data_IF_271866250111
#
_entry.id   IF_271866250111
#
_cell.length_a   1.000
_cell.length_b   1.000
_cell.length_c   1.000
_cell.angle_alpha   90.00
_cell.angle_beta   90.00
_cell.angle_gamma   90.00
#
_symmetry.space_group_name_H-M   'P 1'
#
loop_
_entity.id
_entity.type
_entity.pdbx_description
1 polymer ?
#
# COMPACT_ATOMS: atom_id res chain seq x y z
N UNK A 1 -7.07 22.15 -8.23
CA UNK A 1 -6.10 20.96 -7.60
C UNK A 1 -4.84 20.67 -7.71
N UNK A 2 -3.75 20.63 -7.06
CA UNK A 2 -2.26 20.49 -7.13
C UNK A 2 -1.89 18.95 -6.79
N UNK A 3 -1.23 18.22 -7.67
CA UNK A 3 -0.65 17.08 -7.80
C UNK A 3 0.77 17.48 -7.56
N UNK A 4 1.30 16.64 -6.65
CA UNK A 4 2.74 16.89 -6.43
C UNK A 4 3.19 15.79 -5.51
N UNK A 5 4.53 15.14 -5.49
CA UNK A 5 4.74 14.35 -4.17
C UNK A 5 4.85 14.79 -2.24
N UNK A 6 4.66 13.58 -2.08
CA UNK A 6 4.61 13.68 -0.52
C UNK A 6 5.49 14.98 0.11
N UNK A 7 6.47 15.06 -0.24
CA UNK A 7 7.38 16.09 0.45
C UNK A 7 7.41 17.79 -0.10
N UNK A 8 6.12 17.47 -1.02
CA UNK A 8 5.93 19.16 -1.34
C UNK A 8 4.97 19.27 -0.41
N UNK A 9 4.04 18.93 0.47
CA UNK A 9 3.46 18.87 1.24
C UNK A 9 3.69 20.21 2.39
N UNK A 10 5.02 19.42 2.58
CA UNK A 10 5.56 20.21 3.53
C UNK A 10 7.00 21.33 3.64
N UNK A 11 6.94 21.66 1.86
CA UNK A 11 7.68 22.61 1.41
C UNK A 11 6.84 23.74 1.46
N UNK A 12 8.42 24.91 1.80
CA UNK A 12 7.51 26.44 1.76
C UNK A 12 6.89 27.17 0.57
N UNK A 13 7.01 26.03 -0.72
CA UNK A 13 6.14 26.58 -1.99
C UNK A 13 4.68 26.37 -1.28
N UNK A 14 4.57 24.81 -0.88
CA UNK A 14 3.07 24.72 -0.43
C UNK A 14 2.03 25.77 0.28
N UNK A 15 3.66 26.20 1.26
CA UNK A 15 2.48 27.51 2.60
C UNK A 15 2.22 28.81 1.68
N UNK A 16 2.44 28.85 0.47
CA UNK A 16 2.12 30.14 -0.49
C UNK A 16 0.73 29.81 -1.15
N UNK A 17 0.34 28.54 -0.76
CA UNK A 17 -0.94 28.30 -1.07
C UNK A 17 -2.21 28.65 -0.27
N UNK A 18 -3.48 29.24 -0.98
CA UNK A 18 -4.29 30.13 0.12
C UNK A 18 -4.76 29.13 0.77
N UNK A 19 -5.11 28.06 2.06
CA UNK A 19 -5.93 27.66 2.48
C UNK A 19 -6.42 26.39 1.46
N UNK A 20 -5.06 25.49 1.68
CA UNK A 20 -5.07 24.54 0.88
C UNK A 20 -6.15 23.17 1.78
N UNK A 21 -6.95 22.52 1.39
CA UNK A 21 -6.65 20.86 2.28
C UNK A 21 -6.11 20.15 1.68
N UNK A 22 -5.53 19.40 2.61
CA UNK A 22 -4.59 18.70 2.70
C UNK A 22 -5.21 17.29 2.13
N UNK A 23 -4.61 16.86 1.29
CA UNK A 23 -5.00 15.48 0.57
C UNK A 23 -4.16 14.33 0.21
N UNK A 24 -4.31 12.88 0.65
CA UNK A 24 -3.49 11.76 0.22
C UNK A 24 -3.99 10.78 -0.47
N UNK A 25 -3.84 10.47 -1.72
CA UNK A 25 -4.22 9.79 -2.51
C UNK A 25 -3.71 8.09 -2.04
N UNK A 26 -3.83 7.43 -1.62
CA UNK A 26 -3.34 5.79 -1.09
C UNK A 26 -4.64 4.68 -0.33
N UNK A 27 -4.61 3.43 -0.80
CA UNK A 27 -4.94 2.39 -0.16
C UNK A 27 -4.83 2.32 0.96
N UNK A 28 -3.80 2.93 1.77
CA UNK A 28 -3.07 3.17 3.35
C UNK A 28 -4.28 4.20 4.24
N UNK A 29 -4.85 5.14 3.12
CA UNK A 29 -6.07 6.38 3.82
C UNK A 29 -7.31 5.91 4.44
N UNK A 30 -7.15 4.40 3.85
CA UNK A 30 -8.78 3.65 5.28
C UNK A 30 -7.99 3.81 6.33
N UNK A 31 -6.31 3.58 6.67
CA UNK A 31 -6.25 3.60 7.97
C UNK A 31 -6.33 4.68 8.94
N UNK A 32 -7.14 5.05 9.67
CA UNK A 32 -7.09 6.19 9.98
C UNK A 32 -5.79 6.27 11.11
N UNK A 33 -5.65 5.87 11.74
CA UNK A 33 -4.27 6.47 12.37
C UNK A 33 -2.79 6.81 11.22
N UNK A 34 -2.97 6.41 9.94
CA UNK A 34 -1.94 6.52 9.21
C UNK A 34 -2.36 8.31 8.27
N UNK A 35 -3.42 8.19 8.34
CA UNK A 35 -3.95 9.24 7.50
C UNK A 35 -4.01 10.63 8.78
N UNK A 36 -3.76 10.36 9.93
CA UNK A 36 -3.81 11.36 11.20
C UNK A 36 -2.58 11.47 11.10
N UNK A 37 -1.78 11.12 11.41
CA UNK A 37 -0.52 10.83 11.43
C UNK A 37 0.67 11.50 10.31
N UNK A 38 -0.07 11.61 8.92
CA UNK A 38 0.73 12.79 7.86
C UNK A 38 -0.35 13.78 7.68
N UNK A 39 -1.06 13.99 8.83
CA UNK A 39 -1.44 15.55 8.85
C UNK A 39 -2.95 15.49 7.35
N UNK A 40 -3.48 14.44 7.05
CA UNK A 40 -3.98 14.92 5.98
C UNK A 40 -5.23 14.83 6.52
N UNK A 41 -5.89 16.37 5.90
CA UNK A 41 -7.09 16.50 6.12
C UNK A 41 -8.60 15.74 5.52
N UNK A 42 -7.99 15.45 4.13
CA UNK A 42 -9.05 14.50 3.57
C UNK A 42 -8.36 13.54 2.65
N UNK A 43 -8.55 12.11 3.26
CA UNK A 43 -7.81 11.02 2.99
C UNK A 43 -8.94 10.31 1.64
N UNK A 44 -8.24 10.16 0.62
CA UNK A 44 -8.82 9.39 -0.71
C UNK A 44 -8.28 8.25 -0.22
N UNK A 45 -9.31 7.06 -0.50
CA UNK A 45 -8.69 5.49 -0.28
C UNK A 45 -8.85 5.22 -2.08
N UNK A 46 -7.63 5.74 -2.45
CA UNK A 46 -8.03 4.91 -3.84
C UNK A 46 -6.09 4.25 -4.05
N UNK A 47 -6.21 3.06 -4.60
CA UNK A 47 -5.13 2.28 -4.85
C UNK A 47 -4.79 1.36 -5.83
N UNK A 48 -3.44 1.26 -6.90
CA UNK A 48 -4.11 0.68 -7.95
C UNK A 48 -3.76 -0.73 -7.35
N UNK A 49 -3.73 -1.01 -6.36
CA UNK A 49 -3.49 -2.63 -5.25
C UNK A 49 -4.80 -2.97 -4.61
N UNK A 50 -4.75 -4.34 -4.71
CA UNK A 50 -6.51 -5.24 -4.33
C UNK A 50 -5.96 -5.31 -2.80
N UNK A 51 -7.40 -5.10 -2.38
CA UNK A 51 -7.51 -5.35 -0.67
C UNK A 51 -7.81 -6.57 -0.56
N UNK A 52 -7.85 -7.57 0.98
CA UNK A 52 -7.88 -8.52 0.95
C UNK A 52 -8.80 -9.46 0.30
N UNK A 53 -9.92 -9.12 0.72
CA UNK A 53 -11.01 -9.64 -0.22
C UNK A 53 -11.40 -9.95 -1.52
N UNK A 54 -10.70 -8.88 -2.17
CA UNK A 54 -10.14 -8.87 -3.53
C UNK A 54 -9.67 -10.01 -3.80
N UNK A 55 -8.05 -9.71 -2.84
CA UNK A 55 -7.13 -11.15 -3.28
C UNK A 55 -7.80 -12.63 -3.31
N UNK A 56 -8.32 -12.73 -2.03
CA UNK A 56 -9.34 -14.10 -2.01
C UNK A 56 -10.51 -14.57 -2.83
N UNK A 57 -10.88 -13.74 -3.42
CA UNK A 57 -11.92 -13.47 -4.21
C UNK A 57 -10.85 -14.40 -5.64
N UNK A 58 -10.03 -14.18 -6.28
CA UNK A 58 -9.10 -13.69 -7.22
C UNK A 58 -8.70 -15.46 -6.96
N UNK A 59 -7.96 -15.47 -5.91
CA UNK A 59 -7.58 -17.26 -5.36
C UNK A 59 -8.75 -17.79 -5.97
N UNK A 60 -10.01 -17.58 -5.48
CA UNK A 60 -11.04 -18.58 -5.68
C UNK A 60 -11.31 -19.16 -7.27
N UNK A 61 -11.56 -17.55 -7.69
CA UNK A 61 -12.06 -17.35 -9.12
C UNK A 61 -11.11 -18.23 -10.20
N UNK A 62 -9.35 -17.85 -9.95
CA UNK A 62 -8.35 -18.26 -11.01
C UNK A 62 -7.97 -19.87 -10.17
N UNK A 63 -8.11 -20.33 -9.47
CA UNK A 63 -8.32 -21.55 -8.78
C UNK A 63 -7.08 -22.56 -9.67
N UNK A 64 -5.67 -21.27 -9.37
CA UNK A 64 -4.24 -22.03 -9.59
C UNK A 64 -3.73 -23.05 -8.99
N UNK A 65 -3.15 -23.99 -9.22
CA UNK A 65 -2.47 -25.36 -8.74
C UNK A 65 -0.94 -24.84 -7.77
N UNK A 66 -0.73 -23.59 -7.75
CA UNK A 66 0.09 -22.57 -7.16
C UNK A 66 0.21 -21.46 -7.21
N UNK A 67 0.20 -20.65 -6.22
CA UNK A 67 0.63 -19.14 -6.00
C UNK A 67 1.85 -18.45 -5.74
N UNK A 68 2.40 -17.85 -6.51
CA UNK A 68 3.76 -17.28 -5.92
C UNK A 68 3.36 -15.54 -5.52
N UNK A 69 3.93 -15.52 -4.67
CA UNK A 69 3.58 -14.11 -3.53
C UNK A 69 5.23 -12.90 -3.43
N UNK A 70 4.91 -12.18 -4.25
CA UNK A 70 5.92 -10.83 -4.33
C UNK A 70 6.44 -10.59 -2.83
N UNK A 71 5.49 -9.83 -2.33
CA UNK A 71 5.47 -8.75 -1.27
C UNK A 71 4.59 -8.53 -0.45
N UNK A 72 4.89 -7.82 0.28
CA UNK A 72 3.52 -8.03 1.61
C UNK A 72 3.56 -8.76 2.74
N UNK A 73 1.99 -8.77 3.35
CA UNK A 73 2.32 -10.25 4.14
C UNK A 73 1.98 -11.23 3.43
N UNK A 74 3.19 -11.53 3.17
CA UNK A 74 3.16 -13.07 2.16
C UNK A 74 2.40 -14.18 3.18
N UNK A 75 2.77 -14.21 3.91
CA UNK A 75 2.85 -15.48 5.05
C UNK A 75 1.28 -15.65 5.52
N UNK A 76 0.84 -14.59 5.56
CA UNK A 76 -1.25 -14.58 5.91
C UNK A 76 -1.68 -14.95 4.43
N UNK A 77 -1.09 -14.31 3.22
CA UNK A 77 -1.44 -15.18 1.90
C UNK A 77 -1.24 -16.42 1.41
N UNK A 78 -0.17 -16.89 1.62
CA UNK A 78 -0.19 -18.19 1.70
C UNK A 78 -1.18 -18.92 2.50
N UNK A 79 -1.25 -19.08 3.99
CA UNK A 79 -1.59 -19.41 4.83
C UNK A 79 -3.22 -19.21 3.87
N UNK A 80 -3.72 -18.18 3.93
CA UNK A 80 -4.99 -18.26 2.89
C UNK A 80 -5.66 -19.38 1.93
N UNK A 81 -4.39 -18.83 0.92
CA UNK A 81 -4.60 -19.95 0.00
C UNK A 81 -4.44 -21.51 0.59
N UNK A 82 -3.68 -21.62 1.34
CA UNK A 82 -3.60 -23.31 1.85
C UNK A 82 -4.68 -23.82 2.09
N UNK A 83 -5.71 -23.23 2.95
CA UNK A 83 -6.70 -23.15 3.34
C UNK A 83 -7.56 -23.60 2.00
N UNK A 84 -7.41 -22.80 0.76
CA UNK A 84 -8.50 -23.08 -0.05
C UNK A 84 -7.71 -24.33 -0.98
N UNK A 85 -6.93 -24.94 -0.67
CA UNK A 85 -5.90 -26.51 -1.16
C UNK A 85 -5.35 -25.70 -2.70
N UNK A 86 -4.66 -24.09 -2.33
CA UNK A 86 -3.69 -23.81 -3.41
C UNK A 86 -2.57 -23.73 -2.57
N UNK A 87 -1.58 -23.87 -3.61
CA UNK A 87 -0.31 -24.15 -2.56
C UNK A 87 0.15 -22.76 -2.96
N UNK A 88 0.30 -22.38 -1.83
CA UNK A 88 1.06 -20.71 -1.62
C UNK A 88 2.95 -21.02 -1.58
N UNK A 89 3.58 -19.94 -2.09
CA UNK A 89 4.69 -19.68 -1.57
C UNK A 89 5.36 -18.25 -1.81
N UNK A 90 6.37 -17.57 -1.17
CA UNK A 90 6.60 -16.48 -1.09
C UNK A 90 8.16 -16.38 -2.83
N UNK A 91 8.09 -15.48 -3.18
CA UNK A 91 9.06 -15.25 -4.31
C UNK A 91 9.79 -14.49 -3.91
N UNK A 92 11.22 -15.17 -3.40
CA UNK A 92 12.36 -13.81 -3.19
C UNK A 92 12.77 -13.78 -4.60
N UNK A 93 12.74 -12.55 -4.67
CA UNK A 93 13.37 -12.00 -5.95
C UNK A 93 14.07 -11.46 -5.38
N UNK A 94 15.63 -12.00 -5.67
CA UNK A 94 17.24 -10.94 -5.02
C UNK A 94 17.59 -10.40 -6.04
N UNK A 95 17.76 -8.97 -5.21
CA UNK A 95 18.06 -7.88 -5.87
C UNK A 95 17.18 -6.74 -5.48
N UNK A 96 15.58 -7.18 -5.41
CA UNK A 96 14.71 -6.39 -4.97
C UNK A 96 14.46 -6.38 -3.42
N UNK A 97 15.55 -5.18 -2.26
CA UNK A 97 15.42 -5.20 -1.29
C UNK A 97 13.69 -4.73 -1.04
N UNK A 98 12.92 -5.17 0.27
CA UNK A 98 11.81 -4.85 0.51
C UNK A 98 11.52 -2.73 0.14
N UNK A 99 10.72 -2.59 -0.53
CA UNK A 99 10.07 -1.14 -0.39
C UNK A 99 9.59 -1.02 0.44
N UNK A 100 9.30 -2.00 1.32
CA UNK A 100 9.09 -0.74 3.18
C UNK A 100 9.93 -1.06 3.89
N UNK A 101 11.24 -0.69 3.15
CA UNK A 101 12.07 -0.39 4.36
C UNK A 101 12.18 1.42 4.23
N UNK A 102 12.06 2.04 5.65
CA UNK A 102 11.62 3.36 6.25
C UNK A 102 13.16 3.87 5.17
N UNK A 103 12.69 4.90 4.50
CA UNK A 103 13.50 5.74 3.68
C UNK A 103 14.20 6.74 5.00
N UNK A 104 15.68 6.15 4.95
CA UNK A 104 16.65 6.63 6.45
C UNK A 104 16.53 7.67 5.78
N UNK A 105 15.66 8.67 6.61
CA UNK A 105 15.76 10.25 6.53
C UNK A 105 17.73 10.96 7.19
N UNK A 106 18.30 10.61 6.31
CA UNK A 106 19.91 11.24 6.58
C UNK A 106 19.55 12.32 7.00
N UNK A 107 19.69 12.69 8.24
CA UNK A 107 20.03 14.07 9.02
C UNK A 107 21.43 14.96 8.25
#
# INVERSE_FOLDING_TARGET
>A
IVIAPPSAIADRWARRLAEPVVCNASGWMRVRQRARSKGVELPLVISDHCDWDELLATLDEVAAPEVWVTHGREEALIHAAGQRGIRGRALRLVGYGDEDAPEDVAA
#
